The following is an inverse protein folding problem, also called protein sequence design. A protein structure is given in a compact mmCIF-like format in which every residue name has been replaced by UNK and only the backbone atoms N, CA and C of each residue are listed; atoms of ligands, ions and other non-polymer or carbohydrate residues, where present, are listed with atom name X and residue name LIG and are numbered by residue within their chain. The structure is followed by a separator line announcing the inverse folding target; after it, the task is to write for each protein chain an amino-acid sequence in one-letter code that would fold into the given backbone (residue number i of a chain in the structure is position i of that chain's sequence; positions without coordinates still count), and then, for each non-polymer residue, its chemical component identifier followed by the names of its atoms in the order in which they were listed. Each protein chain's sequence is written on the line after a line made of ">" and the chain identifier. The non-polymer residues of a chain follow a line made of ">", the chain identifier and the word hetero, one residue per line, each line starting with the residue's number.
data_IF_920930095404
#
_entry.id   IF_920930095404
#
_cell.length_a   1.000
_cell.length_b   1.000
_cell.length_c   1.000
_cell.angle_alpha   90.00
_cell.angle_beta   90.00
_cell.angle_gamma   90.00
#
_symmetry.space_group_name_H-M   'P 1'
#
loop_
_entity.id
_entity.type
_entity.pdbx_description
1 polymer ?
#
# COMPACT_ATOMS: atom_id res chain seq x y z
N UNK A 1 47.16 -15.92 24.99
CA UNK A 1 46.98 -15.13 23.38
C UNK A 1 45.23 -15.11 23.12
N UNK A 2 44.70 -14.70 24.38
CA UNK A 2 42.99 -14.68 24.21
C UNK A 2 42.47 -13.53 23.84
N UNK A 3 43.32 -12.45 23.94
CA UNK A 3 42.76 -11.18 23.68
C UNK A 3 42.76 -10.97 21.91
N UNK A 4 43.69 -11.37 21.31
CA UNK A 4 43.44 -10.57 19.85
C UNK A 4 42.06 -11.64 18.89
N UNK A 5 41.68 -12.60 19.65
CA UNK A 5 40.06 -13.19 18.84
C UNK A 5 39.50 -12.43 19.47
N UNK A 6 38.77 -11.56 20.65
CA UNK A 6 38.02 -11.36 21.11
C UNK A 6 37.61 -9.66 20.22
N UNK A 7 39.17 -9.34 19.92
CA UNK A 7 39.03 -8.07 18.90
C UNK A 7 38.48 -8.29 17.50
N UNK A 8 38.91 -8.82 16.89
CA UNK A 8 38.50 -9.46 15.69
C UNK A 8 37.04 -9.47 15.39
N UNK A 9 36.77 -10.43 16.32
CA UNK A 9 35.04 -10.37 16.50
C UNK A 9 34.33 -9.84 16.79
N UNK A 10 34.69 -8.23 17.56
CA UNK A 10 33.79 -7.16 17.80
C UNK A 10 34.01 -6.18 16.40
N UNK A 11 34.62 -6.33 15.69
CA UNK A 11 35.40 -5.63 14.46
C UNK A 11 34.46 -6.23 13.39
N UNK A 12 34.49 -7.63 13.02
CA UNK A 12 33.31 -8.42 12.43
C UNK A 12 32.12 -8.61 13.13
N UNK A 13 31.60 -7.68 14.14
CA UNK A 13 30.06 -7.69 14.38
C UNK A 13 29.51 -5.99 13.90
N UNK A 14 30.64 -5.09 14.03
CA UNK A 14 30.64 -3.82 13.96
C UNK A 14 30.13 -3.46 12.14
N UNK A 15 31.12 -4.38 11.41
CA UNK A 15 30.96 -4.09 9.74
C UNK A 15 29.84 -4.82 9.50
N UNK A 16 29.13 -5.84 9.84
CA UNK A 16 27.83 -6.70 9.59
C UNK A 16 26.85 -5.58 10.18
N UNK A 17 26.90 -4.83 11.35
CA UNK A 17 25.97 -4.02 11.67
C UNK A 17 25.73 -2.57 11.09
N UNK A 18 27.04 -2.74 10.35
CA UNK A 18 27.28 -1.05 9.35
C UNK A 18 26.34 -1.20 8.23
N UNK A 19 26.49 -2.48 7.85
CA UNK A 19 25.26 -2.50 6.26
C UNK A 19 24.22 -3.08 6.45
N UNK A 20 23.80 -3.02 7.51
CA UNK A 20 22.19 -3.27 8.38
C UNK A 20 21.46 -2.01 8.71
N UNK A 21 21.91 -1.30 8.72
CA UNK A 21 21.68 -0.06 9.41
C UNK A 21 21.07 1.44 8.49
N UNK A 22 20.22 1.68 8.01
CA UNK A 22 20.22 2.80 6.90
C UNK A 22 21.01 4.57 8.06
N UNK A 23 21.77 4.33 8.42
CA UNK A 23 22.48 5.30 8.97
C UNK A 23 22.53 6.58 7.89
N UNK A 24 21.40 6.73 7.58
CA UNK A 24 21.49 8.28 7.23
C UNK A 24 21.60 9.56 8.23
N UNK A 25 22.50 9.96 7.98
CA UNK A 25 22.46 11.16 9.10
C UNK A 25 21.56 12.24 8.03
N UNK A 26 20.49 12.72 9.10
CA UNK A 26 20.26 13.74 8.77
C UNK A 26 21.41 15.17 7.49
N UNK A 27 20.68 15.77 6.60
CA UNK A 27 21.34 16.61 6.01
C UNK A 27 21.81 18.06 7.35
N UNK A 28 22.52 18.21 7.12
CA UNK A 28 23.37 19.80 7.59
C UNK A 28 21.81 20.30 8.19
N UNK A 29 20.96 20.64 9.35
CA UNK A 29 20.20 21.51 9.62
C UNK A 29 18.77 21.26 10.06
N UNK A 30 18.94 19.73 10.16
CA UNK A 30 17.13 19.06 10.01
C UNK A 30 17.69 18.08 11.21
N UNK A 31 16.90 17.65 11.96
CA UNK A 31 16.56 16.97 13.17
C UNK A 31 16.68 15.76 12.45
N UNK A 32 17.10 14.46 13.28
CA UNK A 32 17.06 13.21 12.74
C UNK A 32 15.80 12.61 12.86
N UNK A 33 15.01 13.33 14.15
CA UNK A 33 13.32 12.83 14.00
C UNK A 33 12.43 13.64 12.84
N UNK A 34 12.94 14.27 12.11
CA UNK A 34 12.06 14.90 11.10
C UNK A 34 12.71 14.68 9.54
N UNK A 35 14.03 13.70 9.32
CA UNK A 35 14.42 13.17 8.52
C UNK A 35 14.10 11.21 8.36
N UNK A 36 13.44 10.95 9.78
CA UNK A 36 13.11 9.71 10.11
C UNK A 36 11.64 9.81 9.36
N UNK A 37 10.84 10.54 9.91
CA UNK A 37 9.76 10.93 8.96
C UNK A 37 9.04 10.93 7.69
N UNK A 38 10.54 11.72 7.32
CA UNK A 38 10.60 12.18 5.47
C UNK A 38 10.60 10.60 5.10
N UNK A 39 11.89 10.15 5.77
CA UNK A 39 12.04 8.80 5.16
C UNK A 39 11.40 8.12 5.12
N UNK A 40 10.43 7.72 6.54
CA UNK A 40 8.79 6.68 6.54
C UNK A 40 7.83 7.67 5.34
N UNK A 41 7.64 8.18 5.17
CA UNK A 41 6.70 9.38 3.98
C UNK A 41 7.54 8.74 3.16
N UNK A 42 8.65 8.82 2.56
CA UNK A 42 9.59 8.56 1.36
C UNK A 42 9.13 6.82 0.77
N UNK A 43 8.97 5.98 1.92
CA UNK A 43 9.09 4.66 1.61
C UNK A 43 7.67 4.48 0.80
N UNK A 44 6.98 5.15 1.17
CA UNK A 44 5.26 4.78 0.13
C UNK A 44 5.01 6.39 -0.65
N UNK A 45 5.89 6.59 -1.33
CA UNK A 45 5.28 7.74 -2.23
C UNK A 45 3.89 7.31 -3.57
N UNK A 46 3.26 8.52 -3.53
CA UNK A 46 2.06 8.18 -3.94
C UNK A 46 0.99 7.53 -3.01
N UNK A 47 0.98 7.53 -1.54
CA UNK A 47 0.12 6.69 -0.62
C UNK A 47 -1.16 7.69 -1.05
N UNK A 48 -1.39 9.00 -1.09
CA UNK A 48 -2.98 9.93 -1.32
C UNK A 48 -3.18 9.37 -3.05
N UNK A 49 -2.36 9.16 -4.18
CA UNK A 49 -2.91 9.06 -5.42
C UNK A 49 -3.74 8.29 -5.22
N UNK A 50 -2.69 6.70 -4.56
CA UNK A 50 -3.75 5.35 -4.61
C UNK A 50 -5.32 5.47 -4.15
N UNK A 51 -5.73 6.55 -2.89
CA UNK A 51 -7.11 6.43 -2.46
C UNK A 51 -7.32 6.98 -3.01
N UNK A 52 -7.11 8.17 -4.22
CA UNK A 52 -7.78 8.88 -4.82
C UNK A 52 -8.65 7.57 -5.83
N UNK A 53 -7.51 7.01 -6.42
CA UNK A 53 -8.21 5.75 -7.90
C UNK A 53 -9.04 4.57 -6.99
N UNK A 54 -8.53 4.42 -5.77
CA UNK A 54 -9.87 3.73 -5.29
C UNK A 54 -10.94 4.22 -4.88
N UNK A 55 -10.80 5.21 -4.73
CA UNK A 55 -12.16 5.90 -4.04
C UNK A 55 -13.13 6.40 -5.75
N UNK A 56 -12.69 6.51 -6.76
CA UNK A 56 -13.11 6.85 -7.72
C UNK A 56 -13.49 5.90 -8.39
N UNK A 57 -12.69 4.94 -8.39
CA UNK A 57 -13.20 3.62 -8.86
C UNK A 57 -14.52 2.99 -8.45
N UNK A 58 -14.14 2.71 -7.04
CA UNK A 58 -15.18 2.42 -6.05
C UNK A 58 -16.72 3.45 -6.37
N UNK A 59 -16.56 4.25 -6.54
CA UNK A 59 -17.72 5.43 -6.85
C UNK A 59 -18.06 4.85 -7.46
N UNK A 60 -17.44 5.25 -9.39
CA UNK A 60 -17.91 4.92 -10.65
C UNK A 60 -18.80 3.74 -10.32
N UNK A 61 -17.79 2.58 -9.60
CA UNK A 61 -18.39 1.20 -9.99
C UNK A 61 -20.01 1.05 -9.27
N UNK A 62 -19.77 1.47 -8.08
CA UNK A 62 -21.37 2.29 -7.05
C UNK A 62 -22.70 2.60 -7.62
N UNK A 63 -22.21 3.25 -8.87
CA UNK A 63 -23.23 4.45 -9.87
C UNK A 63 -23.88 3.64 -10.69
N UNK A 64 -22.90 2.65 -11.77
CA UNK A 64 -23.51 1.49 -12.30
C UNK A 64 -23.36 0.73 -12.28
N UNK A 65 -23.48 -0.24 -11.17
CA UNK A 65 -24.00 -1.00 -9.79
C UNK A 65 -25.67 -0.84 -9.75
N UNK A 66 -26.06 0.65 -9.27
CA UNK A 66 -26.97 1.14 -9.02
C UNK A 66 -27.95 0.90 -10.39
N UNK A 67 -27.31 1.63 -11.35
CA UNK A 67 -27.97 1.71 -12.45
C UNK A 67 -28.50 0.46 -13.21
N UNK A 68 -28.12 -0.19 -13.35
CA UNK A 68 -27.95 -2.12 -13.26
C UNK A 68 -28.88 -2.39 -12.57
N UNK A 69 -29.09 -2.57 -11.28
CA UNK A 69 -29.72 -2.87 -10.51
C UNK A 69 -31.25 -2.18 -10.60
N UNK A 70 -31.61 -0.83 -10.98
CA UNK A 70 -32.45 -0.39 -11.32
C UNK A 70 -33.33 -1.23 -12.82
N UNK A 71 -32.28 -0.80 -13.46
CA UNK A 71 -32.74 -1.63 -14.90
C UNK A 71 -33.45 -3.41 -15.11
N UNK A 72 -32.73 -4.09 -13.90
CA UNK A 72 -32.80 -5.41 -13.66
C UNK A 72 -34.52 -5.70 -13.18
N UNK A 73 -34.92 -4.63 -11.89
CA UNK A 73 -35.92 -4.66 -11.57
C UNK A 73 -37.25 -4.13 -11.89
N UNK A 74 -36.68 -3.08 -13.30
CA UNK A 74 -37.66 -2.82 -14.07
C UNK A 74 -37.98 -3.57 -15.42
N UNK A 75 -37.38 -4.86 -15.37
CA UNK A 75 -37.40 -6.38 -16.58
C UNK A 75 -37.49 -5.49 -17.91
N UNK A 76 -36.19 -4.81 -17.85
CA UNK A 76 -35.68 -4.05 -19.03
C UNK A 76 -34.33 -4.41 -19.09
N UNK A 77 -34.04 -4.45 -21.01
CA UNK A 77 -32.40 -4.85 -21.02
C UNK A 77 -32.07 -6.21 -20.05
N UNK A 78 -32.82 -7.17 -19.74
CA UNK A 78 -32.40 -8.09 -18.39
C UNK A 78 -30.74 -9.00 -18.98
N UNK A 79 -31.29 -9.57 -20.33
CA UNK A 79 -30.52 -10.30 -20.71
C UNK A 79 -28.88 -9.83 -21.13
N UNK A 80 -29.15 -8.15 -21.62
CA UNK A 80 -27.64 -7.43 -21.56
C UNK A 80 -27.33 -7.15 -20.28
N UNK A 81 -27.97 -6.13 -19.39
CA UNK A 81 -27.97 -5.93 -17.80
C UNK A 81 -27.25 -6.95 -17.04
N UNK A 82 -27.29 -7.90 -17.11
CA UNK A 82 -27.20 -9.08 -16.22
C UNK A 82 -25.74 -9.38 -16.65
N UNK A 83 -25.23 -9.35 -17.83
CA UNK A 83 -23.79 -10.14 -17.46
C UNK A 83 -22.85 -9.03 -17.28
N UNK A 84 -23.19 -7.34 -17.64
CA UNK A 84 -23.19 -5.75 -17.20
C UNK A 84 -22.69 -5.48 -15.73
N UNK A 85 -23.48 -6.20 -15.08
CA UNK A 85 -23.39 -6.26 -13.76
C UNK A 85 -23.00 -7.05 -12.96
N UNK A 86 -22.68 -8.47 -13.36
CA UNK A 86 -21.38 -9.10 -12.67
C UNK A 86 -20.50 -8.77 -12.97
N UNK A 87 -19.96 -8.50 -14.28
CA UNK A 87 -18.54 -7.54 -14.81
C UNK A 87 -18.36 -6.48 -13.52
N UNK A 88 -19.22 -5.43 -13.74
CA UNK A 88 -19.13 -4.88 -12.62
C UNK A 88 -19.03 -4.73 -11.27
N UNK A 89 -19.86 -6.10 -10.68
CA UNK A 89 -19.87 -6.17 -8.96
C UNK A 89 -18.29 -7.07 -9.31
N UNK A 90 -17.85 -7.68 -10.22
CA UNK A 90 -16.48 -8.22 -10.48
C UNK A 90 -15.79 -7.26 -10.14
N UNK A 91 -15.61 -6.24 -11.06
CA UNK A 91 -14.56 -5.01 -10.82
C UNK A 91 -14.46 -4.30 -9.37
N UNK A 92 -15.31 -4.31 -9.31
CA UNK A 92 -15.91 -3.19 -7.35
C UNK A 92 -15.27 -4.55 -6.51
N UNK A 93 -15.39 -5.92 -7.14
CA UNK A 93 -15.01 -6.79 -5.72
C UNK A 93 -13.67 -6.80 -5.82
N UNK A 94 -13.42 -6.80 -6.94
CA UNK A 94 -11.59 -6.97 -7.16
C UNK A 94 -11.08 -5.64 -6.58
N UNK A 95 -11.54 -4.11 -6.56
CA UNK A 95 -11.22 -3.08 -6.35
C UNK A 95 -11.12 -2.86 -4.93
N UNK A 96 -12.02 -3.50 -4.10
CA UNK A 96 -12.35 -2.95 -2.54
C UNK A 96 -11.62 -4.25 -2.12
N UNK A 97 -11.39 -5.64 -2.56
CA UNK A 97 -10.29 -6.58 -2.34
C UNK A 97 -9.03 -6.31 -2.13
N UNK A 98 -8.17 -4.89 -3.17
CA UNK A 98 -7.22 -5.05 -3.17
C UNK A 98 -6.75 -3.98 -2.44
N UNK A 99 -7.63 -2.96 -2.41
CA UNK A 99 -8.04 -1.68 -1.06
C UNK A 99 -7.37 -2.44 -0.04
N UNK A 100 -8.82 -3.34 0.78
CA UNK A 100 -8.62 -4.03 1.46
C UNK A 100 -7.29 -5.03 1.86
N UNK A 101 -6.52 -5.62 0.79
CA UNK A 101 -5.38 -6.16 1.12
C UNK A 101 -3.93 -5.46 0.66
N UNK A 102 -4.11 -4.14 0.78
CA UNK A 102 -3.17 -3.06 1.13
C UNK A 102 -3.12 -2.74 2.15
N UNK A 103 -4.52 -2.64 2.91
CA UNK A 103 -4.45 -2.28 4.00
C UNK A 103 -3.91 -3.21 5.46
N UNK A 104 -4.07 -4.29 5.20
CA UNK A 104 -3.60 -5.75 6.00
C UNK A 104 -2.41 -5.54 5.99
N UNK A 105 -1.47 -5.18 4.77
CA UNK A 105 -0.14 -5.26 4.54
C UNK A 105 0.56 -4.21 5.86
N UNK A 106 0.21 -3.13 5.75
CA UNK A 106 0.57 -1.99 6.92
C UNK A 106 0.19 -2.24 8.67
N UNK A 107 -0.31 -3.32 8.47
CA UNK A 107 -0.64 -4.27 10.14
C UNK A 107 0.52 -5.02 10.77
N UNK A 108 1.63 -5.44 9.67
CA UNK A 108 2.52 -6.46 9.64
C UNK A 108 3.70 -5.94 9.43
N UNK A 109 4.23 -4.45 9.44
CA UNK A 109 5.08 -3.47 9.06
C UNK A 109 5.15 -2.71 10.36
#
# INVERSE_FOLDING_TARGET
>A
MAKANAEGKKTAKQDKKAWNTPNAKPPKGMSQERYDRLVAESKAPYKGFRKVIYASAGASGAIGGFVFLTKILAGRDVAESLPNLALQIGVVAITVFLFRWEDRKKKDK
#
